data_IF_672785163313
#
_entry.id   IF_672785163313
#
_cell.length_a   1.000
_cell.length_b   1.000
_cell.length_c   1.000
_cell.angle_alpha   90.00
_cell.angle_beta   90.00
_cell.angle_gamma   90.00
#
_symmetry.space_group_name_H-M   'P 1'
#
loop_
_entity.id
_entity.type
_entity.pdbx_description
1 polymer ?
#
# COMPACT_ATOMS: atom_id res chain seq x y z
N UNK A 1 13.97 23.94 27.92
CA UNK A 1 14.51 24.21 26.21
C UNK A 1 14.91 22.97 25.86
N UNK A 2 13.93 22.09 24.99
CA UNK A 2 14.20 20.73 24.65
C UNK A 2 14.56 20.88 22.88
N UNK A 3 15.79 21.03 22.57
CA UNK A 3 15.94 21.30 21.13
C UNK A 3 15.36 20.17 20.34
N UNK A 4 14.98 20.79 19.15
CA UNK A 4 14.74 19.70 18.13
C UNK A 4 16.12 19.37 17.50
N UNK A 5 16.55 18.71 17.83
CA UNK A 5 17.91 17.97 17.21
C UNK A 5 17.30 17.22 16.02
N UNK A 6 17.97 18.16 15.32
CA UNK A 6 18.07 17.66 13.64
C UNK A 6 19.54 18.03 13.72
N UNK A 7 20.57 16.95 13.32
CA UNK A 7 21.30 16.78 12.72
C UNK A 7 21.85 18.06 11.88
N UNK A 8 22.21 19.26 12.30
CA UNK A 8 23.27 20.34 11.01
C UNK A 8 23.92 19.74 10.01
N UNK A 9 23.60 19.62 9.19
CA UNK A 9 25.06 19.53 7.82
C UNK A 9 24.82 21.12 7.68
N UNK A 10 26.06 21.46 7.89
CA UNK A 10 26.19 22.72 7.22
C UNK A 10 26.24 22.43 5.60
N UNK A 11 25.47 23.44 4.70
CA UNK A 11 25.60 24.29 3.96
C UNK A 11 25.11 25.59 3.78
N UNK A 12 25.23 26.42 3.85
CA UNK A 12 25.36 27.99 3.55
C UNK A 12 24.58 28.12 1.93
N UNK A 13 23.47 28.40 1.67
CA UNK A 13 22.84 28.84 0.58
C UNK A 13 21.79 29.83 1.17
N UNK A 14 21.84 31.17 1.17
CA UNK A 14 20.67 31.72 1.15
C UNK A 14 19.78 32.13 0.04
N UNK A 15 18.70 31.52 0.12
CA UNK A 15 16.98 31.25 -0.70
C UNK A 15 15.85 31.79 -0.15
N UNK A 16 15.12 33.12 -0.97
CA UNK A 16 13.77 33.33 -0.44
C UNK A 16 13.14 31.73 0.20
N UNK A 17 12.11 31.90 1.02
CA UNK A 17 11.13 30.75 1.71
C UNK A 17 10.08 30.42 0.07
N UNK A 18 10.03 29.07 -0.46
CA UNK A 18 9.20 28.93 -1.37
C UNK A 18 7.98 28.85 -1.16
N UNK A 19 7.77 29.69 -2.04
CA UNK A 19 6.22 30.39 -1.99
C UNK A 19 5.19 29.03 -3.14
N UNK A 20 5.08 27.70 -2.96
CA UNK A 20 4.71 26.55 -3.02
C UNK A 20 3.13 26.29 -2.46
N UNK A 21 2.55 26.02 -3.38
CA UNK A 21 1.14 25.17 -2.91
C UNK A 21 1.38 24.21 -1.93
N UNK A 22 0.74 23.70 -0.77
CA UNK A 22 0.84 23.01 0.29
C UNK A 22 0.97 21.68 -0.56
N UNK A 23 -0.03 21.42 -1.54
CA UNK A 23 -0.30 20.25 -2.42
C UNK A 23 1.04 19.73 -3.48
N UNK A 24 2.49 20.47 -3.56
CA UNK A 24 3.29 19.98 -4.29
C UNK A 24 4.48 19.68 -3.65
N UNK A 25 4.60 20.27 -2.25
CA UNK A 25 5.86 20.18 -1.29
C UNK A 25 5.84 18.70 -1.41
N UNK A 26 7.26 17.97 -0.93
CA UNK A 26 7.52 16.59 -1.19
C UNK A 26 8.66 16.27 -0.21
N UNK A 27 9.23 15.22 0.65
CA UNK A 27 10.36 15.08 1.41
C UNK A 27 10.60 15.96 2.02
N UNK A 28 12.01 16.34 1.42
CA UNK A 28 12.60 17.53 2.30
C UNK A 28 12.17 18.75 2.65
N UNK A 29 11.92 19.47 1.54
CA UNK A 29 11.38 21.05 1.35
C UNK A 29 9.59 20.42 2.41
N UNK A 30 8.72 19.44 2.49
CA UNK A 30 7.47 20.01 3.08
C UNK A 30 8.10 19.24 4.60
N UNK A 31 9.32 19.15 4.67
CA UNK A 31 9.25 18.84 6.21
C UNK A 31 10.03 20.19 7.17
N UNK A 32 10.68 21.11 5.73
CA UNK A 32 11.10 22.74 6.74
C UNK A 32 9.93 23.08 6.04
N UNK A 33 9.13 23.24 6.01
CA UNK A 33 7.47 24.17 5.48
C UNK A 33 6.97 23.80 6.60
N UNK A 34 6.85 22.42 7.20
CA UNK A 34 6.14 22.27 8.91
C UNK A 34 6.84 22.48 9.53
N UNK A 35 7.90 22.74 10.18
CA UNK A 35 9.10 22.99 11.17
C UNK A 35 8.80 24.77 11.07
N UNK A 36 9.03 25.56 10.12
CA UNK A 36 8.65 26.54 10.04
C UNK A 36 7.61 27.02 10.22
N UNK A 37 6.50 26.84 9.74
CA UNK A 37 5.17 26.82 10.24
C UNK A 37 4.73 26.69 11.42
N UNK A 38 5.40 25.29 12.20
CA UNK A 38 4.89 24.61 14.03
C UNK A 38 5.44 25.66 15.00
N UNK A 39 7.18 26.30 14.07
CA UNK A 39 7.60 27.38 15.45
C UNK A 39 7.01 28.73 14.98
N UNK A 40 6.08 28.97 13.62
CA UNK A 40 5.44 30.10 13.73
C UNK A 40 3.90 30.06 14.74
N UNK A 41 3.81 28.96 14.62
CA UNK A 41 2.36 28.70 15.49
C UNK A 41 2.33 28.71 17.05
N UNK A 42 3.69 27.61 17.73
CA UNK A 42 3.82 27.47 18.80
C UNK A 42 3.68 28.16 19.83
N UNK A 43 4.48 29.73 19.58
CA UNK A 43 4.26 31.03 20.90
C UNK A 43 2.63 31.54 20.70
N UNK A 44 2.32 31.17 19.52
CA UNK A 44 0.45 31.48 19.63
C UNK A 44 -0.53 30.71 20.40
N UNK A 45 -0.02 29.08 20.66
CA UNK A 45 -1.07 28.06 21.15
C UNK A 45 -0.31 28.29 22.67
N UNK A 46 0.10 28.60 23.29
CA UNK A 46 0.78 29.26 24.76
C UNK A 46 0.40 28.18 25.04
N UNK A 47 1.17 26.99 24.90
CA UNK A 47 1.85 25.21 25.48
C UNK A 47 3.30 25.32 24.87
N UNK A 48 3.50 24.01 25.89
CA UNK A 48 4.57 23.51 25.70
C UNK A 48 4.75 23.05 24.32
N UNK A 49 5.95 23.32 23.45
CA UNK A 49 6.15 22.68 22.05
C UNK A 49 6.00 21.18 22.13
N UNK A 50 6.56 20.38 23.20
CA UNK A 50 6.18 19.14 23.46
C UNK A 50 4.74 18.61 23.35
N UNK A 51 3.82 19.02 23.60
CA UNK A 51 2.38 19.17 23.72
C UNK A 51 1.65 19.27 22.39
N UNK A 52 2.45 20.27 21.52
CA UNK A 52 2.26 20.66 20.71
C UNK A 52 2.24 19.86 19.15
N UNK A 53 3.79 19.53 19.64
CA UNK A 53 4.22 17.85 18.50
C UNK A 53 3.39 17.09 18.90
N UNK A 54 3.24 16.56 20.07
CA UNK A 54 2.23 14.85 20.70
C UNK A 54 0.95 15.09 20.45
N UNK A 55 0.57 16.31 20.09
CA UNK A 55 -1.18 16.28 19.43
C UNK A 55 -1.22 15.80 17.81
N UNK A 56 0.06 16.78 17.43
CA UNK A 56 0.02 16.68 16.07
C UNK A 56 0.33 15.34 15.43
N UNK A 57 1.37 14.66 15.85
CA UNK A 57 1.55 13.29 15.54
C UNK A 57 -0.03 12.54 16.10
N UNK A 58 -0.52 12.74 17.06
CA UNK A 58 -1.38 12.08 17.12
C UNK A 58 -2.67 12.11 15.81
N UNK A 59 -2.83 13.39 15.62
CA UNK A 59 -3.64 14.21 14.84
C UNK A 59 -3.61 13.41 13.21
N UNK A 60 -2.09 13.34 12.71
CA UNK A 60 -1.73 12.67 11.49
C UNK A 60 -1.78 11.45 12.03
N UNK A 61 -1.81 10.31 13.04
CA UNK A 61 -2.25 9.20 13.18
C UNK A 61 -0.60 8.54 12.81
N UNK A 62 0.55 9.29 13.90
CA UNK A 62 1.74 8.95 13.57
C UNK A 62 2.28 8.34 15.17
N UNK A 63 3.23 7.60 15.46
CA UNK A 63 4.26 7.78 16.69
C UNK A 63 4.68 8.69 17.11
N UNK A 64 5.42 9.32 16.17
CA UNK A 64 6.57 10.54 16.40
C UNK A 64 5.84 11.42 14.93
N UNK A 65 6.13 12.74 14.60
CA UNK A 65 6.09 13.38 14.00
C UNK A 65 7.31 12.93 12.65
N UNK A 66 8.52 12.64 13.20
CA UNK A 66 9.63 12.02 12.43
C UNK A 66 9.25 10.91 11.94
N UNK A 67 8.15 9.87 12.33
CA UNK A 67 7.52 8.83 11.66
C UNK A 67 6.31 8.95 10.28
N UNK A 68 6.59 10.60 10.12
CA UNK A 68 5.52 10.57 9.12
C UNK A 68 6.30 10.16 7.67
N UNK A 69 4.72 10.30 6.74
CA UNK A 69 5.36 10.40 5.27
C UNK A 69 4.87 11.23 4.98
N UNK A 70 5.03 12.29 3.54
CA UNK A 70 4.24 13.17 2.99
C UNK A 70 2.97 13.40 3.03
N UNK A 71 1.89 12.28 3.21
CA UNK A 71 0.33 12.75 2.92
C UNK A 71 0.58 12.97 5.01
N UNK A 72 1.19 12.09 5.46
CA UNK A 72 0.71 12.84 6.82
C UNK A 72 1.16 14.07 6.91
N UNK A 73 2.19 14.44 6.72
CA UNK A 73 2.99 16.00 6.46
C UNK A 73 2.31 16.82 6.22
N UNK A 74 1.44 16.61 5.06
CA UNK A 74 0.39 17.32 4.23
C UNK A 74 -0.89 17.95 5.50
N UNK A 75 -1.27 16.46 5.69
CA UNK A 75 -2.42 16.91 7.19
C UNK A 75 -1.93 17.51 8.51
N UNK A 76 -0.77 17.37 8.82
CA UNK A 76 -0.32 18.18 9.88
C UNK A 76 -0.01 19.55 9.76
N UNK A 77 0.36 20.00 8.31
CA UNK A 77 0.48 21.29 7.92
C UNK A 77 -1.01 21.82 7.41
N UNK A 78 -1.93 21.21 6.84
CA UNK A 78 -3.50 22.00 7.28
C UNK A 78 -3.74 22.09 8.79
N UNK A 79 -3.44 21.01 9.66
CA UNK A 79 -3.79 21.48 11.02
C UNK A 79 -3.00 22.79 11.44
N UNK A 80 -1.82 22.82 11.35
CA UNK A 80 -0.96 23.85 11.84
C UNK A 80 -1.69 25.13 11.29
N UNK A 81 -1.90 25.30 10.02
CA UNK A 81 -2.82 26.50 9.33
C UNK A 81 -3.65 26.83 10.57
N UNK A 82 -4.98 25.85 10.15
CA UNK A 82 -5.64 25.98 11.26
C UNK A 82 -5.42 26.59 12.74
N UNK A 83 -4.58 26.41 13.15
CA UNK A 83 -3.53 26.97 14.64
C UNK A 83 -3.26 28.07 14.12
N UNK A 84 -2.93 28.70 13.42
CA UNK A 84 -2.29 29.68 13.14
C UNK A 84 -2.91 31.04 12.57
N UNK A 85 -4.70 30.44 11.70
CA UNK A 85 -5.70 31.16 11.73
C UNK A 85 -6.35 31.39 13.32
N UNK A 86 -6.88 29.97 13.67
CA UNK A 86 -7.34 30.09 15.00
C UNK A 86 -6.62 29.56 16.12
N UNK A 87 -5.88 29.87 17.12
CA UNK A 87 -5.31 29.27 18.24
C UNK A 87 -6.01 29.34 19.06
N UNK A 88 -7.46 29.29 19.59
CA UNK A 88 -8.22 28.40 20.39
C UNK A 88 -8.69 27.13 19.30
N UNK A 89 -8.69 26.81 18.68
CA UNK A 89 -8.78 25.47 17.56
C UNK A 89 -7.78 24.33 18.15
N UNK A 90 -6.36 25.00 18.65
CA UNK A 90 -5.89 23.80 19.42
C UNK A 90 -6.19 23.19 20.76
N UNK A 91 -7.32 24.01 21.45
CA UNK A 91 -8.05 23.17 22.74
C UNK A 91 -9.06 21.94 22.17
N UNK A 92 -9.44 22.27 21.07
CA UNK A 92 -10.43 21.42 20.76
C UNK A 92 -10.47 20.11 20.58
N UNK A 93 -11.41 19.45 21.42
CA UNK A 93 -11.29 17.59 20.96
C UNK A 93 -10.57 17.55 20.40
N UNK A 94 -9.83 15.93 20.19
CA UNK A 94 -9.67 15.48 19.25
C UNK A 94 -10.91 14.71 18.54
N UNK A 95 -11.38 14.69 17.24
CA UNK A 95 -11.83 13.57 17.01
C UNK A 95 -12.13 12.00 17.60
N UNK A 96 -13.64 11.55 17.78
CA UNK A 96 -13.08 10.17 18.43
C UNK A 96 -12.89 8.97 17.30
N UNK A 97 -11.53 8.54 18.22
CA UNK A 97 -11.39 6.93 16.95
C UNK A 97 -12.39 6.27 16.97
N UNK A 98 -12.62 6.26 15.14
CA UNK A 98 -14.01 5.41 14.92
C UNK A 98 -13.18 3.75 15.10
N UNK A 99 -14.59 3.18 15.64
CA UNK A 99 -14.08 1.96 16.18
C UNK A 99 -15.59 1.12 15.39
N UNK A 100 -14.95 0.38 14.21
CA UNK A 100 -15.99 -0.09 13.12
C UNK A 100 -16.07 -1.66 13.80
N UNK A 101 -17.05 -2.45 13.22
CA UNK A 101 -17.42 -3.51 13.58
C UNK A 101 -16.53 -4.70 12.61
N UNK A 102 -15.49 -5.16 13.37
CA UNK A 102 -14.50 -6.24 12.69
C UNK A 102 -15.39 -7.73 12.72
N UNK A 103 -14.95 -7.78 11.09
CA UNK A 103 -15.30 -9.33 11.28
C UNK A 103 -14.64 -10.45 11.82
N UNK A 104 -15.46 -11.68 11.75
CA UNK A 104 -15.37 -12.77 12.80
C UNK A 104 -14.80 -13.75 11.72
N UNK A 105 -14.49 -14.87 12.56
CA UNK A 105 -13.91 -16.03 11.91
C UNK A 105 -12.55 -16.18 10.56
N UNK A 106 -12.91 -16.83 9.74
CA UNK A 106 -11.25 -17.13 8.85
C UNK A 106 -11.28 -15.78 7.67
N UNK A 107 -11.89 -14.69 7.79
CA UNK A 107 -11.97 -13.36 7.33
C UNK A 107 -10.99 -12.22 8.02
N UNK A 108 -11.29 -12.62 9.25
CA UNK A 108 -10.64 -11.53 10.35
C UNK A 108 -9.03 -11.26 9.86
N UNK A 109 -8.83 -10.04 9.67
CA UNK A 109 -7.56 -9.07 9.71
C UNK A 109 -6.90 -8.98 10.75
N UNK A 110 -5.59 -8.88 11.14
CA UNK A 110 -5.18 -7.92 11.94
C UNK A 110 -5.63 -6.59 12.26
N UNK A 111 -5.73 -6.06 14.11
CA UNK A 111 -6.12 -4.98 14.31
C UNK A 111 -5.00 -4.11 12.92
N UNK A 112 -5.75 -3.04 12.71
CA UNK A 112 -5.17 -1.40 12.68
C UNK A 112 -4.31 -0.90 13.87
N UNK A 113 -3.49 -0.26 13.77
CA UNK A 113 -2.53 0.23 14.88
C UNK A 113 -3.15 1.60 14.71
N UNK A 114 -3.68 2.31 14.06
CA UNK A 114 -4.28 3.39 13.61
C UNK A 114 -5.66 3.60 12.84
N UNK A 115 -6.16 4.57 13.58
CA UNK A 115 -7.73 4.32 12.49
C UNK A 115 -7.89 6.37 12.89
N UNK A 116 -8.46 6.61 11.66
CA UNK A 116 -9.33 7.91 11.80
C UNK A 116 -10.14 8.22 10.95
N UNK A 117 -11.16 9.42 10.82
CA UNK A 117 -12.04 9.48 9.78
C UNK A 117 -11.03 10.87 8.86
N UNK A 118 -11.05 10.03 7.05
CA UNK A 118 -10.32 11.29 6.43
C UNK A 118 -10.66 12.68 6.45
N UNK A 119 -9.53 13.30 6.63
CA UNK A 119 -10.00 14.54 6.70
C UNK A 119 -10.59 15.20 5.01
N UNK A 120 -10.14 14.88 4.04
CA UNK A 120 -10.05 15.14 2.46
C UNK A 120 -10.11 14.03 1.48
N UNK A 121 -10.52 13.75 0.47
CA UNK A 121 -10.81 13.48 -0.50
C UNK A 121 -9.40 12.22 -0.68
N UNK A 122 -9.26 11.09 -0.55
CA UNK A 122 -7.68 10.10 -1.14
C UNK A 122 -8.05 9.07 -1.84
N UNK A 123 -6.85 8.44 -1.97
CA UNK A 123 -6.96 7.29 -2.58
C UNK A 123 -6.40 6.03 -1.59
N UNK A 124 -6.68 4.60 -1.51
CA UNK A 124 -6.73 3.51 -0.76
C UNK A 124 -5.10 3.33 -1.13
N UNK A 125 -4.07 3.08 -0.40
CA UNK A 125 -2.60 3.16 -0.82
C UNK A 125 -2.51 1.42 -1.13
N UNK A 126 -3.37 0.37 -0.62
CA UNK A 126 -3.25 -0.91 -1.02
C UNK A 126 -4.16 -0.97 -2.70
N UNK A 127 -5.85 -0.63 -2.53
CA UNK A 127 -6.38 -1.26 -3.51
C UNK A 127 -6.70 -0.23 -4.71
N UNK A 128 -6.18 1.37 -4.43
CA UNK A 128 -6.24 2.48 -5.34
C UNK A 128 -7.64 3.36 -5.11
N UNK A 129 -9.25 2.02 -4.40
CA UNK A 129 -10.05 2.88 -4.52
C UNK A 129 -10.17 4.05 -3.46
N UNK A 130 -11.16 5.42 -4.22
CA UNK A 130 -10.85 6.68 -3.58
C UNK A 130 -11.39 6.15 -2.18
N UNK A 131 -11.22 7.46 -1.34
CA UNK A 131 -11.48 7.71 0.26
C UNK A 131 -12.03 8.61 0.42
N UNK A 132 -13.23 8.59 0.38
CA UNK A 132 -14.13 10.12 0.76
C UNK A 132 -13.66 11.09 2.07
N UNK A 133 -13.50 12.28 1.92
CA UNK A 133 -13.60 13.34 3.44
C UNK A 133 -14.48 12.52 4.42
N UNK A 134 -14.25 11.79 5.13
CA UNK A 134 -15.15 11.49 6.36
C UNK A 134 -15.42 10.34 6.14
N UNK A 135 -14.86 9.28 5.67
CA UNK A 135 -14.90 7.77 5.71
C UNK A 135 -14.12 7.39 6.37
N UNK A 136 -14.11 6.59 6.86
CA UNK A 136 -12.94 5.30 7.77
C UNK A 136 -11.59 5.06 6.73
N UNK A 137 -10.58 5.39 7.45
CA UNK A 137 -9.21 5.40 6.89
C UNK A 137 -8.35 4.74 7.87
N UNK A 138 -7.11 3.81 8.16
CA UNK A 138 -6.81 3.28 8.62
C UNK A 138 -5.07 2.85 8.35
N UNK A 139 -3.97 2.73 9.07
CA UNK A 139 -2.53 1.76 8.97
C UNK A 139 -2.64 0.70 9.44
N UNK A 140 -2.03 -0.10 9.30
CA UNK A 140 -1.05 -1.02 9.72
C UNK A 140 -0.17 -0.90 10.66
N UNK A 141 0.59 -1.62 11.19
CA UNK A 141 1.25 -1.28 12.02
C UNK A 141 2.55 -1.51 10.89
N UNK A 142 3.81 -1.00 11.20
CA UNK A 142 4.92 -0.85 10.83
C UNK A 142 5.51 -2.52 10.53
N UNK A 143 5.86 -2.94 9.15
CA UNK A 143 6.43 -4.52 9.32
C UNK A 143 7.51 -4.45 9.88
N UNK A 144 8.33 -5.72 10.09
CA UNK A 144 9.69 -5.77 10.85
C UNK A 144 10.29 -5.62 9.35
N UNK A 145 11.70 -5.26 8.93
CA UNK A 145 12.43 -5.28 7.79
C UNK A 145 12.78 -6.64 7.38
N UNK A 146 12.80 -6.82 5.90
CA UNK A 146 12.88 -5.37 4.56
C UNK A 146 11.48 -5.02 4.32
N UNK A 147 10.06 -4.94 4.81
CA UNK A 147 9.30 -4.75 4.69
C UNK A 147 8.76 -3.36 5.48
N UNK A 148 7.78 -2.74 4.43
CA UNK A 148 7.91 -1.06 4.18
C UNK A 148 6.18 -1.00 4.75
N UNK A 149 5.91 0.73 5.93
CA UNK A 149 4.24 0.25 6.30
C UNK A 149 3.55 0.80 4.92
N UNK A 150 2.95 0.23 4.37
CA UNK A 150 1.80 0.55 3.62
C UNK A 150 0.89 2.03 4.35
N UNK A 151 0.68 3.06 3.37
CA UNK A 151 0.06 3.96 3.48
C UNK A 151 -1.26 3.85 4.20
N UNK A 152 -2.15 4.86 4.29
CA UNK A 152 -3.83 4.76 4.71
C UNK A 152 -4.47 4.06 3.60
N UNK A 153 -5.33 3.35 4.21
CA UNK A 153 -6.09 2.15 3.88
C UNK A 153 -7.33 2.25 3.90
N UNK A 154 -8.48 2.11 2.59
CA UNK A 154 -9.75 1.87 3.52
C UNK A 154 -10.68 1.07 4.19
N UNK A 155 -11.54 1.22 4.63
CA UNK A 155 -12.53 0.46 5.14
C UNK A 155 -12.08 -1.14 5.08
N UNK A 156 -11.93 -1.48 3.32
CA UNK A 156 -12.68 -2.52 3.30
C UNK A 156 -11.02 -3.23 2.94
N UNK A 157 -10.24 -2.53 2.70
CA UNK A 157 -9.02 -3.23 2.73
C UNK A 157 -8.29 -3.66 4.51
N UNK A 158 -8.86 -2.78 5.13
CA UNK A 158 -8.37 -2.68 6.57
C UNK A 158 -8.87 -4.10 7.15
N UNK A 159 -10.27 -3.83 6.67
CA UNK A 159 -11.26 -5.37 7.42
C UNK A 159 -11.45 -6.33 7.08
N UNK A 160 -12.18 -6.15 5.40
CA UNK A 160 -13.08 -6.65 4.87
C UNK A 160 -12.73 -7.36 3.79
N UNK A 161 -11.85 -7.30 3.40
CA UNK A 161 -10.97 -7.63 1.67
C UNK A 161 -10.59 -9.36 2.38
N UNK A 162 -11.06 -9.99 3.24
CA UNK A 162 -10.41 -11.22 3.60
C UNK A 162 -12.30 -12.25 3.97
N UNK A 163 -12.80 -11.40 4.00
CA UNK A 163 -14.61 -12.04 4.42
C UNK A 163 -15.43 -11.21 3.56
N UNK A 164 -15.28 -10.43 2.67
CA UNK A 164 -16.16 -10.26 1.56
C UNK A 164 -15.12 -9.71 0.51
N UNK A 165 -14.04 -10.78 -0.45
CA UNK A 165 -13.33 -10.55 -1.43
C UNK A 165 -14.04 -10.19 -2.32
N UNK A 166 -12.94 -9.33 -3.34
CA UNK A 166 -13.00 -8.92 -4.30
C UNK A 166 -12.27 -9.46 -5.27
N UNK A 167 -12.66 -9.14 -6.69
CA UNK A 167 -11.82 -9.96 -7.77
C UNK A 167 -10.22 -9.49 -7.23
N UNK A 168 -9.68 -8.07 -7.38
CA UNK A 168 -8.60 -7.34 -7.09
C UNK A 168 -8.12 -7.64 -5.87
N UNK A 169 -8.60 -8.41 -4.79
CA UNK A 169 -8.01 -8.56 -3.68
C UNK A 169 -7.68 -9.81 -3.67
N UNK A 170 -7.98 -10.83 -4.76
CA UNK A 170 -7.67 -11.97 -4.92
C UNK A 170 -6.16 -11.74 -5.90
N UNK A 171 -5.92 -10.72 -6.72
CA UNK A 171 -4.76 -10.67 -7.51
C UNK A 171 -3.95 -10.09 -6.35
N UNK A 172 -4.60 -9.10 -5.45
CA UNK A 172 -3.23 -8.58 -4.61
C UNK A 172 -2.74 -9.63 -3.67
N UNK A 173 -3.76 -10.47 -3.61
CA UNK A 173 -2.97 -11.76 -2.67
C UNK A 173 -2.25 -12.60 -3.22
N UNK A 174 -2.59 -12.80 -4.68
CA UNK A 174 -1.50 -13.24 -5.84
C UNK A 174 -0.28 -12.40 -5.32
N UNK A 175 0.08 -11.81 -5.76
CA UNK A 175 1.34 -10.74 -5.83
C UNK A 175 1.62 -10.60 -4.75
N UNK A 176 1.39 -10.25 -3.36
CA UNK A 176 1.64 -10.09 -2.34
C UNK A 176 2.37 -11.33 -1.85
N UNK A 177 1.67 -12.29 -1.80
CA UNK A 177 2.10 -14.05 -1.47
C UNK A 177 3.13 -14.74 -2.55
N UNK A 178 3.01 -14.37 -4.37
CA UNK A 178 4.26 -15.02 -4.79
C UNK A 178 5.45 -13.64 -4.77
N UNK A 179 4.86 -12.71 -3.84
CA UNK A 179 6.67 -11.57 -3.59
C UNK A 179 7.10 -12.66 -2.52
N UNK A 180 6.39 -13.00 -1.40
CA UNK A 180 6.97 -13.14 -0.12
C UNK A 180 7.14 -14.50 -0.19
N UNK A 181 7.20 -15.87 -1.10
CA UNK A 181 7.06 -17.24 -0.74
C UNK A 181 6.80 -17.86 -2.11
N UNK A 182 6.63 -19.14 -2.20
CA UNK A 182 6.65 -19.89 -3.30
C UNK A 182 5.02 -20.68 -3.75
N UNK A 183 4.06 -19.97 -3.10
CA UNK A 183 2.53 -20.32 -2.88
C UNK A 183 1.52 -18.79 -2.48
N UNK A 184 0.24 -19.36 -2.68
CA UNK A 184 -0.74 -18.79 -2.51
C UNK A 184 -1.54 -19.39 -1.45
N UNK A 185 -1.98 -18.85 -0.32
CA UNK A 185 -2.67 -19.27 0.91
C UNK A 185 -4.12 -18.26 0.93
N UNK A 186 -5.20 -18.85 0.32
CA UNK A 186 -6.65 -18.18 0.40
C UNK A 186 -7.75 -18.93 1.32
N UNK A 187 -8.36 -17.95 1.77
CA UNK A 187 -9.34 -18.86 2.68
C UNK A 187 -10.66 -19.16 1.95
N UNK A 188 -11.70 -19.85 2.25
CA UNK A 188 -12.88 -20.44 1.59
C UNK A 188 -13.71 -19.08 1.08
N UNK A 189 -13.49 -18.27 1.53
CA UNK A 189 -14.46 -16.64 0.55
C UNK A 189 -13.54 -16.36 -0.90
N UNK A 190 -11.85 -16.26 -0.24
CA UNK A 190 -11.22 -15.86 -1.52
C UNK A 190 -11.27 -17.56 -3.02
N UNK A 191 -11.35 -18.32 -2.41
CA UNK A 191 -11.58 -19.58 -2.94
C UNK A 191 -12.87 -19.45 -4.24
N UNK A 192 -13.92 -18.77 -3.26
CA UNK A 192 -15.08 -18.59 -3.71
C UNK A 192 -15.09 -17.79 -5.14
N UNK A 193 -14.48 -16.26 -4.76
CA UNK A 193 -14.41 -15.44 -5.35
C UNK A 193 -13.56 -16.01 -7.23
N UNK A 194 -12.74 -16.58 -6.63
CA UNK A 194 -11.86 -17.20 -7.51
C UNK A 194 -12.06 -18.67 -8.19
N UNK A 195 -13.17 -19.52 -8.19
CA UNK A 195 -13.83 -20.41 -8.87
C UNK A 195 -14.15 -19.96 -9.25
N UNK A 196 -15.64 -19.04 -8.87
CA UNK A 196 -16.19 -18.02 -9.84
C UNK A 196 -15.82 -17.75 -10.97
N UNK A 197 -14.58 -16.76 -10.63
CA UNK A 197 -14.03 -16.40 -12.03
C UNK A 197 -13.58 -17.21 -12.94
N UNK A 198 -12.96 -18.34 -12.68
CA UNK A 198 -12.19 -18.96 -13.57
C UNK A 198 -13.49 -20.01 -14.20
N UNK A 199 -14.23 -19.82 -13.69
CA UNK A 199 -15.34 -20.87 -14.52
C UNK A 199 -17.32 -20.07 -15.13
N UNK A 200 -16.50 -18.81 -15.20
CA UNK A 200 -17.66 -17.70 -15.72
C UNK A 200 -17.62 -17.82 -17.10
N UNK A 201 -16.40 -18.10 -17.60
CA UNK A 201 -15.54 -18.15 -19.64
C UNK A 201 -15.87 -19.53 -19.88
N UNK A 202 -16.78 -20.08 -20.32
CA UNK A 202 -16.76 -21.82 -20.50
C UNK A 202 -15.74 -21.72 -22.04
N UNK A 203 -15.32 -20.80 -22.69
CA UNK A 203 -14.13 -21.12 -23.26
C UNK A 203 -12.49 -20.90 -22.76
N UNK A 204 -12.35 -20.67 -21.56
CA UNK A 204 -11.35 -20.96 -21.06
C UNK A 204 -10.71 -22.30 -21.14
N UNK A 205 -10.84 -23.56 -20.73
CA UNK A 205 -10.57 -24.67 -21.14
C UNK A 205 -10.08 -24.85 -22.72
N UNK A 206 -10.70 -24.02 -23.32
CA UNK A 206 -9.71 -24.05 -24.69
C UNK A 206 -8.71 -23.37 -25.06
N UNK A 207 -8.47 -22.95 -24.18
CA UNK A 207 -6.89 -21.57 -24.43
C UNK A 207 -5.64 -22.13 -24.37
N UNK A 208 -4.47 -21.47 -24.68
CA UNK A 208 -3.31 -22.41 -24.47
C UNK A 208 -2.99 -22.54 -23.15
N UNK A 209 -2.66 -21.80 -22.45
CA UNK A 209 -2.55 -21.83 -20.82
C UNK A 209 -3.15 -22.65 -19.94
N UNK A 210 -4.52 -23.36 -20.67
CA UNK A 210 -5.28 -24.55 -19.89
C UNK A 210 -4.89 -25.72 -20.36
N UNK A 211 -4.36 -25.83 -22.20
CA UNK A 211 -3.94 -26.63 -22.40
C UNK A 211 -2.79 -27.01 -21.82
N UNK A 212 -1.95 -26.26 -21.52
CA UNK A 212 -0.19 -26.18 -21.48
C UNK A 212 -0.51 -26.61 -19.78
N UNK A 213 -1.49 -26.30 -18.48
CA UNK A 213 -1.56 -26.84 -17.28
C UNK A 213 -2.73 -27.19 -17.01
N UNK A 214 -3.47 -28.05 -17.27
CA UNK A 214 -5.16 -28.32 -16.87
C UNK A 214 -4.90 -27.46 -15.21
N UNK A 215 -6.18 -27.28 -14.83
CA UNK A 215 -6.48 -26.64 -13.66
C UNK A 215 -7.85 -27.22 -12.99
N UNK A 216 -8.09 -28.05 -13.70
CA UNK A 216 -9.54 -29.40 -12.96
C UNK A 216 -9.41 -29.65 -11.53
N UNK A 217 -8.43 -30.33 -11.07
CA UNK A 217 -8.33 -30.93 -9.95
C UNK A 217 -7.96 -28.96 -9.03
N UNK A 218 -7.29 -27.62 -9.43
CA UNK A 218 -7.63 -26.88 -8.62
C UNK A 218 -8.69 -26.61 -8.56
N UNK A 219 -9.38 -26.87 -9.73
CA UNK A 219 -11.11 -25.75 -9.73
C UNK A 219 -11.99 -26.96 -8.34
N UNK A 220 -11.82 -27.96 -8.39
CA UNK A 220 -12.42 -28.94 -7.40
C UNK A 220 -11.82 -28.67 -5.71
N UNK A 221 -10.63 -28.64 -5.73
CA UNK A 221 -9.72 -28.21 -4.76
C UNK A 221 -10.53 -26.20 -4.05
N UNK A 222 -10.29 -25.75 -4.90
CA UNK A 222 -11.47 -24.49 -4.55
C UNK A 222 -13.07 -24.57 -4.12
N UNK A 223 -13.63 -25.29 -4.70
CA UNK A 223 -14.76 -25.41 -4.67
C UNK A 223 -14.84 -26.83 -3.38
N UNK A 224 -14.01 -27.38 -3.21
CA UNK A 224 -14.31 -28.21 -1.99
C UNK A 224 -14.02 -27.54 -0.43
N UNK A 225 -13.08 -26.18 -0.83
CA UNK A 225 -12.62 -24.98 0.08
C UNK A 225 -13.84 -24.70 0.76
N UNK A 226 -14.56 -23.68 -0.27
CA UNK A 226 -15.73 -23.41 0.02
C UNK A 226 -16.44 -24.24 0.99
N UNK A 227 -17.14 -25.34 0.13
CA UNK A 227 -18.22 -26.04 0.77
C UNK A 227 -17.39 -26.34 2.45
N UNK A 228 -16.21 -26.95 2.61
CA UNK A 228 -15.75 -27.38 4.03
C UNK A 228 -15.81 -25.94 4.97
N UNK A 229 -15.58 -24.95 3.86
CA UNK A 229 -15.31 -23.52 5.21
C UNK A 229 -13.86 -23.34 5.60
N UNK A 230 -12.57 -23.93 4.60
CA UNK A 230 -11.47 -24.37 5.03
C UNK A 230 -11.21 -22.54 5.34
N UNK A 231 -10.17 -22.62 6.37
CA UNK A 231 -9.63 -21.92 7.03
C UNK A 231 -8.17 -20.96 5.62
N UNK A 232 -7.90 -22.16 4.80
CA UNK A 232 -6.45 -21.95 3.97
C UNK A 232 -6.35 -23.16 3.13
N UNK A 233 -6.18 -22.75 1.79
CA UNK A 233 -6.30 -23.39 0.93
C UNK A 233 -5.08 -23.32 -0.31
N UNK A 234 -3.60 -23.76 -0.22
CA UNK A 234 -2.31 -23.45 -0.57
C UNK A 234 -2.57 -24.06 -1.84
N UNK A 235 -2.63 -22.84 -2.80
CA UNK A 235 -1.91 -23.41 -4.95
C UNK A 235 -0.23 -22.86 -4.31
N UNK A 236 0.33 -23.91 -5.34
CA UNK A 236 1.84 -23.62 -5.69
C UNK A 236 1.85 -22.33 -6.62
N UNK A 237 3.14 -22.06 -6.64
CA UNK A 237 3.34 -20.49 -7.22
C UNK A 237 3.31 -20.96 -8.85
N UNK A 238 3.38 -21.95 -9.58
CA UNK A 238 3.26 -22.66 -10.84
C UNK A 238 1.81 -22.43 -11.27
N UNK A 239 0.72 -22.96 -10.37
CA UNK A 239 -0.45 -23.14 -10.66
C UNK A 239 -1.19 -21.55 -10.64
N UNK A 240 -0.35 -20.75 -9.54
CA UNK A 240 -0.92 -19.31 -9.62
C UNK A 240 -0.54 -18.29 -10.96
N UNK A 241 0.74 -18.72 -11.54
CA UNK A 241 0.73 -18.29 -12.74
C UNK A 241 0.22 -18.36 -13.98
N UNK A 242 -0.61 -19.92 -14.03
CA UNK A 242 -1.28 -20.30 -14.84
C UNK A 242 -2.83 -19.97 -14.66
N UNK A 243 -2.96 -19.61 -13.77
CA UNK A 243 -3.82 -19.30 -13.10
C UNK A 243 -4.44 -17.54 -13.61
N UNK A 244 -3.18 -16.58 -13.19
CA UNK A 244 -3.06 -15.65 -13.96
C UNK A 244 -3.57 -14.97 -15.57
N UNK A 245 -2.12 -16.45 -16.52
CA UNK A 245 -2.28 -16.47 -17.22
C UNK A 245 -3.70 -16.64 -18.33
N UNK A 246 -4.33 -17.28 -17.50
CA UNK A 246 -5.55 -17.76 -18.05
C UNK A 246 -7.04 -16.33 -18.11
N UNK A 247 -6.81 -16.24 -16.52
CA UNK A 247 -7.46 -14.29 -16.18
C UNK A 247 -6.77 -13.42 -17.27
N UNK A 248 -5.54 -13.56 -18.21
CA UNK A 248 -5.45 -12.27 -18.91
C UNK A 248 -6.46 -12.91 -20.37
N UNK A 249 -6.68 -14.19 -20.61
CA UNK A 249 -7.34 -14.29 -21.92
C UNK A 249 -8.81 -14.89 -21.44
N UNK A 250 -9.34 -15.05 -20.66
CA UNK A 250 -10.69 -14.95 -20.25
C UNK A 250 -11.72 -13.23 -20.89
N UNK A 251 -12.71 -13.80 -21.75
CA UNK A 251 -13.57 -12.58 -21.93
C UNK A 251 -13.75 -11.53 -20.99
N UNK A 252 -14.29 -10.53 -21.01
CA UNK A 252 -14.46 -9.48 -20.80
C UNK A 252 -15.59 -9.73 -20.18
N UNK A 253 -16.05 -9.58 -18.53
CA UNK A 253 -17.44 -9.56 -18.14
C UNK A 253 -18.00 -8.60 -17.37
N UNK A 254 -19.26 -8.09 -17.26
CA UNK A 254 -19.22 -6.87 -16.20
C UNK A 254 -19.23 -7.10 -15.27
N UNK A 255 -18.56 -8.28 -14.60
CA UNK A 255 -18.34 -8.23 -13.29
C UNK A 255 -16.85 -7.61 -13.22
N UNK A 256 -15.85 -7.52 -14.12
CA UNK A 256 -14.33 -6.87 -13.82
C UNK A 256 -14.32 -5.32 -14.26
N UNK A 257 -13.89 -5.16 -13.57
CA UNK A 257 -13.68 -3.49 -13.56
C UNK A 257 -12.67 -3.04 -13.88
N UNK A 258 -12.31 -1.99 -14.44
CA UNK A 258 -11.32 -1.35 -15.49
C UNK A 258 -10.24 -1.62 -14.52
N UNK A 259 -10.06 -0.80 -12.89
CA UNK A 259 -9.64 -1.45 -11.73
C UNK A 259 -9.13 -2.80 -11.63
N UNK A 260 -9.65 -3.87 -12.04
CA UNK A 260 -9.78 -5.08 -11.83
C UNK A 260 -8.52 -5.59 -13.17
N UNK A 261 -8.47 -5.19 -14.48
CA UNK A 261 -7.78 -5.62 -15.34
C UNK A 261 -6.32 -4.84 -15.52
N UNK A 262 -6.25 -3.54 -14.99
CA UNK A 262 -5.07 -2.62 -14.44
C UNK A 262 -4.12 -3.35 -13.78
N UNK A 263 -5.31 -4.29 -12.63
CA UNK A 263 -4.34 -4.76 -11.54
C UNK A 263 -4.02 -6.03 -12.13
N UNK A 264 -4.66 -6.75 -12.84
CA UNK A 264 -4.17 -7.90 -13.22
C UNK A 264 -3.06 -7.97 -14.59
N UNK A 265 -2.97 -7.15 -15.45
CA UNK A 265 -1.89 -6.48 -16.37
C UNK A 265 -0.81 -6.42 -15.31
N UNK A 266 -0.93 -5.62 -14.43
CA UNK A 266 0.44 -5.47 -13.70
C UNK A 266 0.60 -6.66 -12.72
N UNK A 267 -0.22 -7.56 -12.29
CA UNK A 267 0.37 -8.98 -11.66
C UNK A 267 1.22 -9.72 -13.02
N UNK A 268 0.51 -9.56 -13.65
CA UNK A 268 1.01 -10.56 -14.87
C UNK A 268 2.36 -9.81 -15.35
N UNK A 269 2.53 -8.49 -15.36
CA UNK A 269 3.78 -7.71 -15.55
C UNK A 269 5.30 -8.51 -14.65
N UNK A 270 4.25 -8.15 -13.67
CA UNK A 270 5.57 -8.45 -12.28
C UNK A 270 6.21 -10.13 -11.86
N UNK A 271 5.12 -10.81 -12.72
CA UNK A 271 5.80 -12.73 -12.12
C UNK A 271 6.17 -12.74 -13.59
N UNK A 272 5.94 -12.64 -14.19
CA UNK A 272 6.82 -12.02 -15.94
C UNK A 272 8.31 -11.65 -15.36
N UNK A 273 8.36 -10.87 -14.80
CA UNK A 273 9.83 -10.12 -14.69
C UNK A 273 10.17 -10.54 -13.54
N UNK A 274 9.76 -11.45 -12.54
CA UNK A 274 10.62 -12.20 -12.18
C UNK A 274 10.63 -13.42 -12.05
N UNK A 275 10.41 -14.03 -13.38
CA UNK A 275 10.75 -15.31 -14.09
C UNK A 275 11.91 -15.08 -15.03
N UNK A 276 12.16 -13.77 -15.73
CA UNK A 276 12.80 -13.67 -17.15
C UNK A 276 13.82 -13.01 -16.98
N UNK A 277 13.73 -12.32 -15.41
CA UNK A 277 14.57 -11.04 -14.67
C UNK A 277 15.33 -10.08 -15.95
N UNK A 278 14.22 -9.47 -16.74
CA UNK A 278 14.94 -8.42 -17.71
C UNK A 278 15.89 -6.94 -17.29
N UNK A 279 15.65 -6.78 -15.78
CA UNK A 279 16.85 -5.80 -15.24
C UNK A 279 18.07 -6.71 -14.26
N UNK A 280 18.34 -7.63 -15.27
CA UNK A 280 19.19 -8.52 -14.91
C UNK A 280 19.83 -8.90 -13.32
N UNK A 281 18.66 -8.30 -12.44
CA UNK A 281 19.32 -8.54 -10.74
C UNK A 281 20.33 -9.82 -10.59
N UNK A 282 21.07 -9.09 -10.17
CA UNK A 282 21.97 -10.46 -9.98
C UNK A 282 21.42 -11.63 -8.76
N UNK A 283 20.86 -12.79 -9.36
CA UNK A 283 20.92 -13.90 -8.64
C UNK A 283 21.84 -14.17 -7.49
N UNK A 284 23.16 -14.49 -8.24
CA UNK A 284 23.97 -15.19 -7.08
C UNK A 284 24.22 -13.83 -5.77
N UNK A 285 23.70 -12.98 -5.94
CA UNK A 285 23.72 -12.18 -4.45
C UNK A 285 22.29 -11.86 -3.73
N UNK A 286 21.51 -12.01 -4.43
CA UNK A 286 19.96 -12.03 -4.09
C UNK A 286 19.09 -13.05 -3.90
N UNK A 287 19.74 -14.55 -4.06
CA UNK A 287 18.81 -15.58 -4.33
C UNK A 287 17.84 -15.62 -5.23
N UNK A 288 16.57 -16.31 -5.22
CA UNK A 288 15.66 -15.78 -6.17
C UNK A 288 13.87 -15.93 -5.21
N UNK A 289 14.49 -15.23 -4.00
CA UNK A 289 13.15 -15.30 -3.06
C UNK A 289 12.80 -13.54 -2.77
N UNK A 290 12.02 -13.38 -1.85
CA UNK A 290 11.69 -11.96 -2.03
C UNK A 290 12.86 -10.59 -1.85
N UNK A 291 14.31 -10.93 -1.58
CA UNK A 291 15.01 -9.55 -2.00
C UNK A 291 15.12 -9.83 -3.25
N UNK A 292 15.62 -10.51 -4.27
CA UNK A 292 15.40 -10.63 -5.59
C UNK A 292 13.90 -9.88 -5.82
N UNK A 293 13.05 -10.34 -5.55
CA UNK A 293 11.77 -9.71 -6.29
C UNK A 293 11.80 -8.48 -6.05
N UNK A 294 12.28 -8.21 -4.85
CA UNK A 294 12.37 -6.45 -4.14
C UNK A 294 13.06 -6.10 -5.30
N UNK A 295 14.47 -6.57 -5.83
CA UNK A 295 15.56 -5.89 -6.58
C UNK A 295 14.71 -5.44 -7.95
N UNK A 296 14.18 -6.18 -8.33
CA UNK A 296 13.53 -6.89 -10.03
C UNK A 296 12.46 -5.82 -9.79
N UNK A 297 11.78 -5.64 -8.96
CA UNK A 297 10.68 -4.44 -9.13
C UNK A 297 11.31 -3.37 -8.63
N UNK A 298 12.31 -2.82 -7.79
CA UNK A 298 13.01 -1.50 -7.75
C UNK A 298 13.53 -0.90 -8.97
N UNK A 299 14.08 -1.85 -9.82
CA UNK A 299 14.75 -1.64 -11.58
C UNK A 299 13.73 -2.07 -12.68
N UNK A 300 12.82 -2.36 -12.01
CA UNK A 300 11.50 -2.24 -13.49
C UNK A 300 11.54 -0.91 -14.30
N UNK A 301 11.98 -1.20 -15.75
CA UNK A 301 11.20 0.38 -16.33
C UNK A 301 10.46 0.75 -17.01
N UNK A 302 8.92 -0.23 -16.55
CA UNK A 302 7.57 -0.03 -16.78
C UNK A 302 7.32 -0.29 -15.58
N UNK A 303 7.46 1.04 -14.47
CA UNK A 303 6.59 1.45 -13.01
C UNK A 303 4.76 0.52 -13.40
N UNK A 304 4.26 -0.08 -12.56
CA UNK A 304 3.03 -0.40 -12.25
C UNK A 304 2.28 0.52 -10.95
N UNK A 305 1.01 0.41 -11.24
CA UNK A 305 0.45 0.49 -9.27
C UNK A 305 1.04 -0.29 -8.40
N UNK A 306 1.38 -1.46 -8.44
CA UNK A 306 1.93 -2.16 -7.64
C UNK A 306 3.36 -1.80 -7.17
N UNK A 307 3.97 -1.38 -8.41
CA UNK A 307 5.54 -1.02 -8.31
C UNK A 307 5.30 0.23 -7.49
N UNK A 308 4.62 1.58 -7.53
CA UNK A 308 4.85 2.90 -6.74
C UNK A 308 3.93 2.83 -5.54
N UNK A 309 2.79 1.69 -5.31
CA UNK A 309 2.20 1.99 -4.02
C UNK A 309 2.76 0.59 -3.34
N UNK A 310 3.98 0.47 -3.27
CA UNK A 310 4.69 -0.14 -2.38
C UNK A 310 3.16 -1.81 -2.27
N UNK A 311 3.86 -3.29 -2.98
CA UNK A 311 3.88 -4.27 -2.21
C UNK A 311 4.35 -4.52 -0.41
N UNK A 312 4.14 -5.05 0.04
CA UNK A 312 4.82 -4.73 1.49
C UNK A 312 6.41 -5.24 1.55
N UNK A 313 6.97 -4.27 0.76
CA UNK A 313 8.42 -4.52 0.44
C UNK A 313 9.30 -3.06 0.03
N UNK A 314 10.18 -2.38 0.13
CA UNK A 314 11.03 -1.29 -0.28
C UNK A 314 10.41 -0.36 -1.12
N UNK A 315 9.63 0.68 -1.37
CA UNK A 315 8.75 1.08 -2.72
C UNK A 315 8.45 2.43 -1.93
N UNK A 316 9.01 3.45 -1.62
CA UNK A 316 8.66 4.82 -1.07
C UNK A 316 9.55 5.26 -2.59
N UNK A 317 8.47 5.72 -3.00
CA UNK A 317 9.06 7.26 -4.15
C UNK A 317 10.38 6.73 -5.14
N UNK A 318 10.39 6.43 -5.77
CA UNK A 318 11.80 6.38 -6.88
C UNK A 318 11.57 8.01 -7.53
N UNK A 319 12.90 8.69 -6.95
CA UNK A 319 13.16 9.64 -8.52
C UNK A 319 14.78 8.98 -8.31
N UNK A 320 15.79 8.99 -9.46
CA UNK A 320 16.23 8.48 -10.29
C UNK A 320 17.55 7.70 -9.63
N UNK A 321 17.89 6.49 -10.67
CA UNK A 321 19.42 6.67 -10.80
C UNK A 321 19.93 7.49 -10.45
N UNK A 322 20.97 7.94 -9.91
CA UNK A 322 22.41 8.79 -10.15
C UNK A 322 22.84 8.66 -11.17
N UNK A 323 22.54 8.93 -12.19
CA UNK A 323 23.80 8.23 -13.63
C UNK A 323 24.96 9.39 -13.14
N UNK A 324 25.99 8.61 -12.31
CA UNK A 324 27.13 8.99 -11.98
C UNK A 324 27.69 8.01 -13.61
N UNK A 325 27.23 8.36 -15.12
CA UNK A 325 28.80 8.19 -16.33
C UNK A 325 29.69 8.83 -16.14
N UNK A 326 30.86 7.90 -16.12
CA UNK A 326 32.29 8.21 -16.29
C UNK A 326 32.66 9.42 -15.66
N UNK A 327 34.06 8.77 -14.91
CA UNK A 327 35.16 9.18 -15.66
C UNK A 327 36.59 8.64 -14.88
N UNK A 328 36.31 7.56 -15.08
CA UNK A 328 38.27 7.02 -14.76
C UNK A 328 38.20 5.05 -14.99
#
# INVERSE_FOLDING_TARGET
>A
MTTFEMLTLDTAIEDEPPTGEPAVLHGKELRIAIQDAFDTACPLLRKPPEKALARLAKLMGVKTVRDADDIDLHEGLLEINKWLDDPTSFRTRLPKTPKPDRPKGIGKLPAPRFVKWAPEHTACSLCADPIAAGDLTGRMGPPKAPYVAMGWQCEHCLYRRRDVPRRRDILLRIFHHLFASEGIGLNAYECGVLHDWLTEDPGLPATGPWLADPIDATLDRLRTSVEEGKSTTWLASTTAHTIVALLQQAAPTPYTSVQDTEMLRAVAQHLDEWQVNPQNAEARKYGAGPRFRAVVLQRTTHPTVLSVRGGPFDLHQTPPQSTELNEE
#
